data_IF_257849830947
#
_entry.id   IF_257849830947
#
_cell.length_a   1.000
_cell.length_b   1.000
_cell.length_c   1.000
_cell.angle_alpha   90.00
_cell.angle_beta   90.00
_cell.angle_gamma   90.00
#
_symmetry.space_group_name_H-M   'P 1'
#
loop_
_entity.id
_entity.type
_entity.pdbx_description
1 polymer ?
#
# COMPACT_ATOMS: atom_id res chain seq x y z
N UNK A 1 9.84 21.38 34.54
CA UNK A 1 9.66 21.67 33.38
C UNK A 1 8.89 20.41 32.55
N UNK A 2 7.80 20.50 31.87
CA UNK A 2 6.96 19.75 30.71
C UNK A 2 7.64 19.66 29.84
N UNK A 3 7.92 17.97 29.26
CA UNK A 3 8.44 17.41 28.83
C UNK A 3 7.55 17.54 27.42
N UNK A 4 8.09 18.76 26.33
CA UNK A 4 7.50 18.69 25.22
C UNK A 4 7.05 17.93 24.47
N UNK A 5 6.20 17.11 24.54
CA UNK A 5 5.94 16.16 23.84
C UNK A 5 6.47 16.31 22.15
N UNK A 6 7.19 15.41 21.90
CA UNK A 6 7.83 15.75 20.31
C UNK A 6 6.50 15.00 19.11
N UNK A 7 6.55 16.32 18.66
CA UNK A 7 5.43 15.74 17.38
C UNK A 7 6.33 15.31 15.97
N UNK A 8 6.13 14.00 15.69
CA UNK A 8 6.79 13.62 14.68
C UNK A 8 6.44 14.38 13.46
N UNK A 9 7.10 14.48 12.58
CA UNK A 9 7.38 15.08 11.33
C UNK A 9 7.15 13.82 10.59
N UNK A 10 6.27 13.44 9.94
CA UNK A 10 5.55 12.28 8.73
C UNK A 10 5.97 13.08 7.24
N UNK A 11 6.62 12.29 6.91
CA UNK A 11 7.11 12.65 4.76
C UNK A 11 6.39 11.80 4.20
N UNK A 12 5.58 12.14 3.31
CA UNK A 12 4.36 11.14 2.62
C UNK A 12 5.05 11.40 1.26
N UNK A 13 5.22 10.63 0.40
CA UNK A 13 5.73 10.76 -1.07
C UNK A 13 5.01 9.70 -1.96
N UNK A 14 4.78 9.92 -3.20
CA UNK A 14 4.10 9.64 -4.24
C UNK A 14 2.85 9.44 -4.73
N UNK A 15 3.17 9.86 -6.03
CA UNK A 15 1.80 9.80 -6.87
C UNK A 15 0.33 8.90 -6.82
N UNK A 16 0.28 8.11 -6.08
CA UNK A 16 -1.17 7.50 -5.91
C UNK A 16 -1.63 8.14 -4.98
N UNK A 17 -2.98 8.07 -5.47
CA UNK A 17 -4.39 8.54 -4.37
C UNK A 17 -4.09 7.76 -3.36
N UNK A 18 -3.80 6.64 -3.14
CA UNK A 18 -3.55 5.76 -2.15
C UNK A 18 -2.44 6.96 -0.64
N UNK A 19 -1.28 7.17 -0.94
CA UNK A 19 -0.93 8.27 -0.28
C UNK A 19 -1.30 9.65 -0.05
N UNK A 20 -2.42 10.08 -1.21
CA UNK A 20 -3.38 11.18 -0.20
C UNK A 20 -3.71 10.58 0.60
N UNK A 21 -4.33 9.94 0.45
CA UNK A 21 -5.68 9.58 1.85
C UNK A 21 -4.89 8.82 2.81
N UNK A 22 -3.97 8.41 2.63
CA UNK A 22 -2.25 7.92 4.05
C UNK A 22 -1.92 9.68 4.37
N UNK A 23 -2.10 10.26 3.84
CA UNK A 23 -1.47 11.80 4.23
C UNK A 23 -2.18 12.42 4.96
N UNK A 24 -4.16 12.20 4.45
CA UNK A 24 -5.29 13.38 5.29
C UNK A 24 -4.92 12.09 6.23
N UNK A 25 -4.81 11.35 6.53
CA UNK A 25 -5.28 10.10 7.55
C UNK A 25 -4.24 10.28 8.53
N UNK A 26 -3.05 10.39 8.43
CA UNK A 26 -2.02 10.40 9.27
C UNK A 26 -2.19 11.93 9.89
N UNK A 27 -2.41 12.96 9.03
CA UNK A 27 -2.64 14.37 9.37
C UNK A 27 -3.93 14.73 9.94
N UNK A 28 -4.87 13.66 10.23
CA UNK A 28 -5.83 13.61 11.04
C UNK A 28 -5.56 13.14 12.23
N UNK A 29 -4.87 12.40 12.71
CA UNK A 29 -4.14 12.38 13.72
C UNK A 29 -3.01 13.18 15.22
N UNK A 30 -4.04 13.44 16.18
CA UNK A 30 -3.58 14.03 16.82
C UNK A 30 -1.48 14.00 17.47
N UNK A 31 -0.93 14.98 17.31
CA UNK A 31 0.47 15.40 17.64
C UNK A 31 1.48 15.09 16.39
N UNK A 32 0.51 15.26 15.47
CA UNK A 32 1.36 14.90 14.66
C UNK A 32 1.62 15.87 13.25
N UNK A 33 2.68 15.72 12.53
CA UNK A 33 3.03 16.83 11.27
C UNK A 33 3.11 16.02 10.15
N UNK A 34 2.31 16.62 8.80
CA UNK A 34 2.19 16.08 7.71
C UNK A 34 2.90 16.89 6.70
N UNK A 35 3.89 16.57 6.17
CA UNK A 35 4.65 16.81 4.89
C UNK A 35 3.99 15.75 3.65
N UNK A 36 3.52 16.39 2.52
CA UNK A 36 3.35 15.31 1.21
C UNK A 36 4.14 16.14 -0.06
N UNK A 37 5.03 15.25 -0.42
CA UNK A 37 5.73 15.37 -1.98
C UNK A 37 5.58 14.63 -2.66
N UNK A 38 5.42 15.10 -4.07
CA UNK A 38 5.12 14.20 -5.13
C UNK A 38 3.50 13.65 -5.25
N UNK A 39 2.71 14.10 -4.64
CA UNK A 39 1.39 13.73 -4.54
C UNK A 39 0.57 14.00 -5.33
N UNK A 40 -0.29 13.02 -6.20
CA UNK A 40 -1.22 13.70 -7.22
C UNK A 40 -2.57 14.02 -6.44
N UNK A 41 -2.26 15.17 -6.04
CA UNK A 41 -3.55 15.96 -5.26
C UNK A 41 -2.78 16.66 -3.87
N UNK A 42 -3.92 17.52 -2.90
CA UNK A 42 -3.52 18.31 -2.12
C UNK A 42 -4.54 17.54 -1.00
N UNK A 43 -3.79 16.66 -0.21
CA UNK A 43 -4.09 16.37 1.15
C UNK A 43 -4.63 16.82 2.23
N UNK A 44 -5.91 16.80 2.91
CA UNK A 44 -6.74 17.57 3.47
C UNK A 44 -6.05 17.81 5.02
N UNK A 45 -5.01 18.49 5.32
CA UNK A 45 -4.73 18.54 6.77
C UNK A 45 -2.71 18.24 6.50
N UNK A 46 -3.00 17.72 5.87
CA UNK A 46 -1.06 17.75 5.15
C UNK A 46 -0.80 19.48 4.49
N UNK A 47 0.42 19.42 4.57
CA UNK A 47 1.03 20.64 4.12
C UNK A 47 2.01 19.88 2.72
N UNK A 48 1.37 20.39 1.41
CA UNK A 48 2.14 19.89 0.67
C UNK A 48 3.37 20.93 -0.07
N UNK A 49 4.17 19.97 -0.32
CA UNK A 49 5.91 20.84 -0.28
C UNK A 49 6.18 21.08 -1.80
N UNK A 50 6.88 21.85 -2.62
CA UNK A 50 7.49 21.61 -4.30
C UNK A 50 8.50 21.25 -4.34
N UNK A 51 9.32 21.31 -3.33
CA UNK A 51 10.48 20.63 -2.86
C UNK A 51 10.96 20.50 -1.46
N UNK A 52 12.14 19.41 -1.35
CA UNK A 52 12.21 18.78 -0.56
C UNK A 52 13.09 19.71 0.91
N UNK A 53 13.39 21.17 0.00
CA UNK A 53 13.93 22.30 0.95
C UNK A 53 12.83 23.19 1.77
N UNK A 54 11.37 23.07 1.42
CA UNK A 54 10.46 23.36 1.91
C UNK A 54 9.66 22.65 3.41
N UNK A 55 10.60 21.24 3.95
CA UNK A 55 10.39 20.44 4.97
C UNK A 55 11.02 21.86 5.50
N UNK A 56 10.09 21.96 7.38
CA UNK A 56 10.18 22.14 8.29
C UNK A 56 11.25 21.99 9.36
N UNK A 57 12.10 21.02 9.74
CA UNK A 57 12.59 20.01 9.64
C UNK A 57 13.10 18.98 9.26
N UNK A 58 14.10 17.92 9.83
CA UNK A 58 14.22 16.10 8.87
C UNK A 58 12.78 15.79 9.67
N UNK A 59 12.83 14.79 9.10
CA UNK A 59 11.21 13.80 8.80
C UNK A 59 11.87 12.86 9.63
N UNK A 60 10.94 12.19 10.77
CA UNK A 60 10.92 11.28 12.18
C UNK A 60 10.39 9.87 11.32
N UNK A 61 9.58 9.93 9.93
CA UNK A 61 9.41 9.00 9.14
C UNK A 61 8.81 9.37 8.20
N UNK A 62 9.22 8.66 6.80
CA UNK A 62 9.51 8.66 5.67
C UNK A 62 8.52 7.39 5.18
N UNK A 63 7.25 7.92 4.67
CA UNK A 63 6.16 7.18 3.79
C UNK A 63 6.48 6.57 2.11
N UNK A 64 6.92 5.47 2.29
CA UNK A 64 6.97 5.30 0.68
C UNK A 64 5.59 4.84 -0.19
N UNK A 65 5.56 5.15 -1.27
CA UNK A 65 4.44 4.40 -1.88
C UNK A 65 4.40 3.02 -2.36
N UNK A 66 3.39 2.11 -2.45
CA UNK A 66 3.20 0.91 -3.02
C UNK A 66 3.04 0.49 -4.17
N UNK A 67 3.66 -0.13 -5.28
CA UNK A 67 4.93 -0.34 -4.49
C UNK A 67 5.99 0.95 -4.93
N UNK A 68 7.44 0.45 -3.70
CA UNK A 68 7.94 1.85 -3.24
C UNK A 68 9.22 1.74 -4.76
N UNK A 69 9.52 0.82 -5.09
CA UNK A 69 10.40 0.47 -6.21
C UNK A 69 9.73 -0.28 -7.55
N UNK A 70 10.10 -0.14 -8.69
CA UNK A 70 10.09 -0.44 -9.55
C UNK A 70 11.30 -1.41 -9.75
N UNK A 71 11.37 -2.37 -10.38
CA UNK A 71 12.76 -3.26 -10.80
C UNK A 71 13.44 -3.47 -9.64
N UNK A 72 13.41 -3.53 -8.18
CA UNK A 72 14.09 -4.01 -7.15
C UNK A 72 14.89 -2.71 -6.82
N UNK A 73 15.34 -1.91 -7.72
CA UNK A 73 16.11 -0.77 -6.61
C UNK A 73 15.99 0.48 -6.05
N UNK A 74 16.40 1.22 -6.18
CA UNK A 74 16.55 2.58 -4.92
C UNK A 74 15.80 4.06 -5.52
N UNK A 75 15.19 3.51 -6.83
CA UNK A 75 14.01 4.51 -7.27
C UNK A 75 12.52 4.16 -7.01
N UNK A 76 12.08 5.35 -6.84
CA UNK A 76 10.64 5.25 -5.96
C UNK A 76 10.04 5.64 -7.85
N UNK A 77 9.40 4.48 -8.45
CA UNK A 77 8.70 4.76 -8.99
C UNK A 77 7.62 5.62 -9.23
N UNK A 78 6.63 6.04 -8.09
CA UNK A 78 5.19 6.55 -8.42
C UNK A 78 5.28 8.04 -8.15
N UNK A 79 6.98 8.38 -8.06
CA UNK A 79 8.00 10.20 -7.58
C UNK A 79 8.28 10.56 -8.77
N UNK A 80 8.38 9.45 -10.61
CA UNK A 80 9.76 10.41 -11.03
C UNK A 80 10.69 9.67 -11.11
N UNK A 81 11.99 10.48 -10.98
CA UNK A 81 12.94 9.56 -11.00
C UNK A 81 13.37 9.66 -9.53
N UNK A 82 12.50 9.76 -8.22
CA UNK A 82 12.97 10.49 -7.15
C UNK A 82 13.77 9.39 -6.48
N UNK A 83 15.24 9.31 -6.34
CA UNK A 83 16.10 8.09 -6.21
C UNK A 83 15.87 8.30 -4.26
N UNK A 84 16.31 7.15 -3.39
CA UNK A 84 15.89 6.85 -1.88
C UNK A 84 17.40 8.01 -1.41
N UNK A 85 18.30 8.27 -2.15
CA UNK A 85 19.61 8.63 -1.91
C UNK A 85 19.25 10.34 -1.73
N UNK A 86 18.29 11.10 -2.96
CA UNK A 86 17.70 12.31 -2.70
C UNK A 86 16.87 12.76 -1.99
N UNK A 87 16.45 11.23 -1.11
CA UNK A 87 15.56 11.82 0.26
C UNK A 87 16.16 11.79 1.71
N UNK A 88 17.18 11.00 1.61
CA UNK A 88 17.99 10.56 2.99
C UNK A 88 18.22 11.93 3.65
N UNK A 89 19.16 13.15 2.86
CA UNK A 89 19.36 14.22 3.96
C UNK A 89 18.65 14.61 4.75
N UNK A 90 17.07 14.53 4.30
CA UNK A 90 15.48 15.16 5.01
C UNK A 90 15.35 14.07 6.35
N UNK A 91 16.07 13.47 6.54
CA UNK A 91 15.06 12.37 7.50
C UNK A 91 16.33 12.66 8.86
N UNK A 92 15.49 12.25 9.80
CA UNK A 92 15.97 12.58 11.02
C UNK A 92 16.82 11.33 11.42
N UNK A 93 17.49 11.53 12.25
CA UNK A 93 18.47 10.61 12.88
C UNK A 93 17.72 9.52 13.55
N UNK A 94 17.48 8.15 13.02
CA UNK A 94 16.84 7.28 13.87
C UNK A 94 15.35 7.23 12.90
N UNK A 95 15.26 7.73 11.98
CA UNK A 95 14.21 7.79 11.21
C UNK A 95 13.53 6.26 10.93
N UNK A 96 12.02 6.17 11.23
CA UNK A 96 11.72 4.77 10.57
C UNK A 96 11.11 5.13 8.85
N UNK A 97 11.92 4.55 8.25
CA UNK A 97 11.37 4.48 6.68
C UNK A 97 9.91 3.44 6.25
N UNK A 98 8.94 3.83 6.19
CA UNK A 98 7.64 2.30 5.74
C UNK A 98 7.31 2.62 4.24
N UNK A 99 7.24 1.25 3.96
CA UNK A 99 7.01 1.03 2.79
C UNK A 99 5.88 -0.03 2.36
N UNK A 100 5.23 0.20 0.69
CA UNK A 100 4.53 -1.69 0.65
C UNK A 100 5.42 -2.73 -0.22
N UNK A 101 5.48 -3.63 0.00
CA UNK A 101 6.43 -4.16 -1.25
C UNK A 101 7.52 -3.78 -1.11
N UNK A 102 8.58 -3.80 0.34
CA UNK A 102 9.86 -3.38 0.35
C UNK A 102 10.96 -4.22 -0.80
N UNK A 103 11.61 -4.00 -1.64
CA UNK A 103 12.93 -5.20 -2.01
C UNK A 103 13.93 -4.89 -0.88
N UNK A 104 14.33 -6.08 -0.91
CA UNK A 104 15.60 -5.89 -0.36
C UNK A 104 16.82 -5.27 0.06
N UNK A 105 17.25 -4.99 -1.28
CA UNK A 105 18.04 -3.93 -1.56
C UNK A 105 17.83 -2.60 -0.98
N UNK A 106 16.60 -2.24 -0.90
CA UNK A 106 15.58 -1.27 -0.17
C UNK A 106 15.69 -1.18 1.47
N UNK A 107 15.75 -1.96 1.78
CA UNK A 107 15.75 -2.46 3.20
C UNK A 107 16.60 -2.59 3.30
N UNK A 108 18.02 -2.87 2.77
CA UNK A 108 19.85 -2.63 3.12
C UNK A 108 19.71 -1.13 3.08
N UNK A 109 19.62 -0.82 1.97
CA UNK A 109 20.58 0.74 1.90
C UNK A 109 19.77 1.69 3.07
N UNK A 110 18.59 1.51 3.31
CA UNK A 110 18.30 2.36 4.54
C UNK A 110 19.09 2.16 6.26
N UNK A 111 18.93 0.51 5.91
CA UNK A 111 19.22 -0.42 7.64
C UNK A 111 20.85 0.39 7.38
N UNK A 112 21.93 0.23 6.28
CA UNK A 112 23.30 0.61 6.29
C UNK A 112 23.33 2.19 6.58
N UNK A 113 22.65 2.95 7.03
CA UNK A 113 22.70 4.14 6.97
C UNK A 113 21.67 4.52 8.72
N UNK A 114 21.59 3.47 8.69
CA UNK A 114 20.81 3.34 10.68
C UNK A 114 19.52 3.52 10.64
N UNK A 115 18.80 3.80 9.64
CA UNK A 115 17.39 3.87 9.49
C UNK A 115 16.42 2.48 10.03
N UNK A 116 15.56 2.91 10.56
CA UNK A 116 14.58 1.57 10.67
C UNK A 116 13.49 1.40 9.55
N UNK A 117 13.74 0.12 9.16
CA UNK A 117 13.02 -0.25 7.99
C UNK A 117 11.59 -1.00 8.30
N UNK A 118 9.90 -0.60 7.88
CA UNK A 118 8.94 -1.37 8.09
C UNK A 118 8.12 -1.55 6.84
N UNK A 119 8.05 -2.54 6.43
CA UNK A 119 7.07 -2.85 5.03
C UNK A 119 5.80 -3.36 5.54
N UNK A 120 5.06 -2.86 5.64
CA UNK A 120 3.48 -2.52 5.67
C UNK A 120 2.61 -3.61 5.33
N UNK A 121 2.75 -3.92 4.20
CA UNK A 121 2.36 -5.97 3.46
C UNK A 121 2.91 -6.89 3.76
N UNK A 122 3.82 -6.89 4.73
CA UNK A 122 3.85 -7.75 5.53
C UNK A 122 3.38 -7.77 6.43
N UNK A 123 2.30 -7.26 7.33
CA UNK A 123 1.40 -7.23 7.87
C UNK A 123 -0.28 -8.29 7.78
N UNK A 124 -0.20 -9.30 8.18
CA UNK A 124 -1.38 -10.17 7.60
C UNK A 124 -2.69 -9.62 7.49
N UNK A 125 -2.90 -9.08 9.14
CA UNK A 125 -4.20 -8.14 8.73
C UNK A 125 -4.10 -7.19 7.84
N UNK A 126 -3.50 -6.25 7.09
CA UNK A 126 -3.62 -5.78 6.02
C UNK A 126 -3.65 -6.61 4.80
N UNK A 127 -2.66 -7.12 4.64
CA UNK A 127 -2.74 -8.50 3.58
C UNK A 127 -4.54 -9.15 3.16
N UNK A 128 -4.86 -9.66 4.58
CA UNK A 128 -6.33 -9.44 4.22
C UNK A 128 -7.70 -9.20 4.16
N UNK A 129 -7.17 -7.88 4.68
CA UNK A 129 -8.11 -6.18 4.51
C UNK A 129 -8.43 -6.49 2.76
N UNK A 130 -6.89 -6.25 2.48
CA UNK A 130 -6.78 -5.55 1.24
C UNK A 130 -7.11 -6.51 0.09
N UNK A 131 -7.71 -7.59 0.24
CA UNK A 131 -8.30 -9.04 -0.56
C UNK A 131 -9.80 -7.80 -1.07
N UNK A 132 -10.81 -7.41 -0.33
CA UNK A 132 -11.90 -7.01 -0.58
C UNK A 132 -11.91 -5.82 -1.70
N UNK A 133 -11.52 -5.17 -1.81
CA UNK A 133 -10.97 -3.73 -2.88
C UNK A 133 -10.12 -4.96 -3.79
N UNK A 134 -9.77 -5.56 -3.61
CA UNK A 134 -9.07 -6.23 -5.05
C UNK A 134 -10.42 -7.04 -5.24
N UNK A 135 -10.83 -7.88 -5.26
CA UNK A 135 -12.17 -8.72 -5.32
C UNK A 135 -13.02 -7.58 -6.15
N UNK A 136 -13.45 -6.75 -5.24
CA UNK A 136 -14.37 -5.57 -5.75
C UNK A 136 -14.10 -4.88 -7.63
N UNK A 137 -12.47 -4.67 -7.52
CA UNK A 137 -12.23 -4.25 -8.62
C UNK A 137 -11.81 -5.52 -9.80
N UNK A 138 -11.90 -6.78 -9.61
CA UNK A 138 -12.17 -8.10 -10.34
C UNK A 138 -13.46 -7.72 -10.76
N UNK A 139 -14.12 -7.73 -10.26
CA UNK A 139 -15.30 -7.88 -10.07
C UNK A 139 -16.34 -6.65 -11.34
N UNK A 140 -15.84 -5.55 -10.65
CA UNK A 140 -16.25 -3.99 -11.24
C UNK A 140 -15.62 -4.26 -13.18
N UNK A 141 -13.92 -5.09 -12.88
CA UNK A 141 -13.59 -5.09 -14.39
C UNK A 141 -14.36 -6.19 -15.06
N UNK A 142 -14.81 -7.27 -14.86
CA UNK A 142 -15.32 -8.43 -15.05
C UNK A 142 -16.70 -7.50 -15.84
N UNK A 143 -17.82 -7.21 -14.78
CA UNK A 143 -19.07 -6.36 -15.43
C UNK A 143 -18.59 -5.43 -16.66
N UNK A 144 -17.49 -4.68 -16.76
CA UNK A 144 -17.26 -3.71 -17.74
C UNK A 144 -16.49 -4.51 -19.12
N UNK A 145 -15.94 -5.75 -19.13
CA UNK A 145 -15.39 -5.89 -20.39
C UNK A 145 -16.14 -7.26 -20.94
N UNK A 146 -17.01 -7.61 -19.94
CA UNK A 146 -18.50 -9.32 -20.98
C UNK A 146 -19.82 -7.98 -20.73
N UNK A 147 -20.07 -8.76 -22.46
CA UNK A 147 -21.16 -8.28 -23.10
C UNK A 147 -22.19 -8.96 -22.35
N UNK A 148 -22.20 -10.03 -21.03
CA UNK A 148 -23.26 -10.51 -20.36
C UNK A 148 -23.10 -10.31 -19.01
N UNK A 149 -24.41 -10.45 -18.41
CA UNK A 149 -24.30 -10.65 -16.71
C UNK A 149 -23.59 -11.73 -16.08
N UNK A 150 -23.14 -10.93 -15.39
CA UNK A 150 -22.43 -11.89 -14.13
C UNK A 150 -23.11 -13.14 -13.56
N UNK A 151 -24.02 -13.06 -13.64
CA UNK A 151 -25.51 -13.49 -12.74
C UNK A 151 -25.36 -14.71 -13.91
N UNK A 152 -25.49 -15.72 -13.74
CA UNK A 152 -25.23 -17.13 -14.56
C UNK A 152 -24.72 -17.75 -15.11
N UNK A 153 -23.43 -17.07 -15.33
CA UNK A 153 -21.90 -17.16 -16.16
C UNK A 153 -21.04 -18.15 -15.09
N UNK A 154 -20.09 -18.55 -15.76
CA UNK A 154 -19.15 -19.99 -14.88
C UNK A 154 -17.81 -18.77 -15.03
N UNK A 155 -17.77 -18.72 -13.36
CA UNK A 155 -16.28 -18.36 -13.02
C UNK A 155 -15.11 -19.26 -13.01
N UNK A 156 -14.40 -18.98 -13.46
CA UNK A 156 -12.98 -20.19 -13.26
C UNK A 156 -12.18 -19.08 -11.99
N UNK A 157 -11.57 -19.78 -11.16
CA UNK A 157 -10.41 -18.96 -10.03
C UNK A 157 -9.49 -20.02 -10.21
N UNK A 158 -8.34 -19.48 -10.45
CA UNK A 158 -7.18 -20.09 -10.40
C UNK A 158 -6.39 -19.83 -9.30
N UNK A 159 -6.16 -20.58 -8.22
CA UNK A 159 -5.46 -21.00 -6.90
C UNK A 159 -6.37 -20.67 -5.56
N UNK A 160 -6.30 -20.75 -4.72
CA UNK A 160 -7.54 -20.84 -3.17
C UNK A 160 -6.58 -19.67 -1.99
N UNK A 161 -6.15 -18.68 -2.59
CA UNK A 161 -5.47 -18.11 -1.72
C UNK A 161 -6.21 -16.61 -1.24
N UNK A 162 -5.79 -16.09 -0.30
CA UNK A 162 -6.36 -14.88 0.25
C UNK A 162 -7.45 -13.79 -0.83
N UNK A 163 -6.68 -13.76 -1.86
CA UNK A 163 -7.40 -12.93 -3.27
C UNK A 163 -8.54 -13.78 -3.84
N UNK A 164 -8.22 -15.36 -3.97
CA UNK A 164 -8.97 -16.21 -4.33
C UNK A 164 -10.73 -16.15 -3.66
N UNK A 165 -10.15 -16.64 -1.99
CA UNK A 165 -11.56 -16.92 -1.65
C UNK A 165 -12.25 -15.18 -1.28
N UNK A 166 -11.38 -14.32 -1.39
CA UNK A 166 -12.73 -12.65 -1.47
C UNK A 166 -13.27 -12.74 -2.96
N UNK A 167 -12.64 -13.36 -4.15
CA UNK A 167 -12.94 -13.18 -5.62
C UNK A 167 -14.54 -14.18 -5.13
N UNK A 168 -14.05 -15.59 -4.94
CA UNK A 168 -15.09 -16.45 -4.99
C UNK A 168 -16.38 -16.28 -4.07
N UNK A 169 -16.78 -15.67 -3.40
CA UNK A 169 -17.32 -15.25 -2.11
C UNK A 169 -18.16 -14.19 -3.12
N UNK A 170 -17.73 -12.78 -3.77
CA UNK A 170 -18.56 -11.56 -4.73
C UNK A 170 -18.69 -12.49 -5.84
N UNK A 171 -18.28 -13.15 -6.45
CA UNK A 171 -18.90 -13.57 -7.30
C UNK A 171 -19.80 -14.16 -8.07
N UNK A 172 -19.46 -15.55 -6.33
CA UNK A 172 -20.81 -16.10 -6.14
C UNK A 172 -22.31 -15.28 -5.45
N UNK A 173 -21.89 -14.50 -4.50
CA UNK A 173 -22.97 -13.48 -3.97
C UNK A 173 -23.34 -12.88 -5.58
N UNK A 174 -22.89 -12.76 -6.49
CA UNK A 174 -23.86 -11.78 -7.91
C UNK A 174 -24.03 -12.93 -8.83
N UNK A 175 -23.96 -14.17 -8.50
CA UNK A 175 -24.89 -15.26 -9.14
C UNK A 175 -23.89 -16.49 -10.21
N UNK A 176 -22.68 -15.71 -10.03
CA UNK A 176 -21.78 -16.49 -10.48
C UNK A 176 -21.36 -17.92 -10.15
N UNK A 177 -21.66 -19.17 -11.02
CA UNK A 177 -21.28 -20.73 -10.89
C UNK A 177 -19.71 -20.65 -10.83
N UNK A 178 -18.80 -20.38 -9.54
CA UNK A 178 -17.60 -20.25 -9.26
C UNK A 178 -16.93 -22.04 -9.44
N UNK A 179 -16.41 -21.57 -10.31
CA UNK A 179 -15.05 -23.15 -10.13
C UNK A 179 -13.46 -23.04 -9.64
N UNK A 180 -13.10 -23.43 -8.66
CA UNK A 180 -11.67 -23.26 -8.39
C UNK A 180 -10.68 -24.41 -8.88
N UNK A 181 -9.73 -24.09 -8.98
CA UNK A 181 -8.65 -25.05 -9.14
C UNK A 181 -7.57 -24.42 -8.42
N UNK A 182 -6.91 -25.82 -7.70
CA UNK A 182 -5.67 -25.59 -6.68
C UNK A 182 -4.80 -26.70 -6.55
N UNK A 183 -3.17 -26.27 -6.69
CA UNK A 183 -2.59 -27.63 -6.09
C UNK A 183 -2.37 -28.77 -5.41
N UNK A 184 -2.91 -28.06 -3.87
CA UNK A 184 -3.12 -28.69 -2.93
C UNK A 184 -4.69 -28.84 -2.00
N UNK A 185 -4.43 -30.09 -2.06
CA UNK A 185 -5.73 -31.29 -2.13
C UNK A 185 -6.84 -30.38 -0.92
N UNK A 186 -6.01 -29.97 0.52
CA UNK A 186 -6.93 -29.22 1.59
C UNK A 186 -7.30 -28.13 0.87
N UNK A 187 -6.49 -27.19 0.19
CA UNK A 187 -7.15 -26.16 -0.42
C UNK A 187 -8.69 -26.13 -1.17
N UNK A 188 -8.74 -27.53 -1.94
CA UNK A 188 -9.56 -27.71 -2.82
C UNK A 188 -10.61 -28.07 -1.81
N UNK A 189 -10.45 -28.88 -0.75
CA UNK A 189 -11.74 -29.38 0.22
C UNK A 189 -12.01 -28.47 0.73
N UNK A 190 -11.19 -27.02 1.31
CA UNK A 190 -11.80 -26.09 1.90
C UNK A 190 -12.88 -25.42 0.91
N UNK A 191 -12.37 -25.17 -0.54
CA UNK A 191 -13.02 -24.26 -1.50
C UNK A 191 -14.19 -25.02 -1.42
N UNK A 192 -14.50 -26.59 -1.58
CA UNK A 192 -15.98 -27.15 -1.55
C UNK A 192 -17.04 -26.86 -0.19
N UNK A 193 -15.88 -26.88 0.96
CA UNK A 193 -16.66 -26.78 2.18
C UNK A 193 -17.27 -24.85 2.36
N UNK A 194 -16.61 -24.11 1.38
CA UNK A 194 -17.59 -23.11 1.07
C UNK A 194 -18.48 -22.99 0.01
N UNK A 195 -18.99 -23.54 -1.16
CA UNK A 195 -19.90 -23.86 -1.48
C UNK A 195 -19.22 -23.19 -2.90
#
# INVERSE_FOLDING_TARGET
MADRKHTPLILVTGSDRRQVYAAEKLASLDNTEVCAYLTDGEPKGARVIKTLGELPRRADMLLLPMPCSAGGGLEIPACGRLTCAELTPYLAKNAVVAGGKMPTALIEYFNSLGFTTADYLRREELAVKNCVPTAEGALALAMREMDVTISGTRALIIGWGRVAKACARLFGAAGARVCVTARNLGQLAEAESCG
#
